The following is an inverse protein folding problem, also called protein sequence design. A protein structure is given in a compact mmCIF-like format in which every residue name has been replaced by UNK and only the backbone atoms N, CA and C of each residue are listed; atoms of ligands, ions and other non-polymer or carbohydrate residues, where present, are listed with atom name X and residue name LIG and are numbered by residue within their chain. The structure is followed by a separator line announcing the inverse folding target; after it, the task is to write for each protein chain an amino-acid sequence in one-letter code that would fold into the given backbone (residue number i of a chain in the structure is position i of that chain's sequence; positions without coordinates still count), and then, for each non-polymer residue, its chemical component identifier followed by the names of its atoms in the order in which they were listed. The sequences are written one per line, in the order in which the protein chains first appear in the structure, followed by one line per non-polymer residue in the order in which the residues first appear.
data_IF_598334544010
#
_entry.id   IF_598334544010
#
_cell.length_a   1.000
_cell.length_b   1.000
_cell.length_c   1.000
_cell.angle_alpha   90.00
_cell.angle_beta   90.00
_cell.angle_gamma   90.00
#
_symmetry.space_group_name_H-M   'P 1'
#
loop_
_entity.id
_entity.type
_entity.pdbx_description
1 polymer ?
#
# COMPACT_ATOMS: atom_id res chain seq x y z
N UNK A 1 -52.80 54.20 21.58
CA UNK A 1 -53.36 53.21 21.98
C UNK A 1 -53.40 51.68 21.54
N UNK A 2 -52.61 51.00 21.92
CA UNK A 2 -52.91 49.62 22.70
C UNK A 2 -53.97 49.09 21.96
N UNK A 3 -53.23 48.16 21.11
CA UNK A 3 -53.46 46.77 21.88
C UNK A 3 -52.40 45.21 21.01
N UNK A 4 -51.20 45.20 21.82
CA UNK A 4 -50.14 43.85 21.59
C UNK A 4 -51.43 42.44 21.57
N UNK A 5 -51.34 41.91 20.23
CA UNK A 5 -51.63 40.30 20.46
C UNK A 5 -50.24 39.75 20.54
N UNK A 6 -49.57 38.86 21.75
CA UNK A 6 -48.96 38.18 21.84
C UNK A 6 -49.17 36.88 20.78
N UNK A 7 -48.34 36.19 19.94
CA UNK A 7 -48.71 34.99 19.31
C UNK A 7 -47.93 33.77 19.71
N UNK A 8 -49.01 33.00 20.87
CA UNK A 8 -48.05 32.07 21.48
C UNK A 8 -47.17 31.04 20.95
N UNK A 9 -45.82 30.98 20.92
CA UNK A 9 -44.89 29.52 20.51
C UNK A 9 -45.64 28.38 20.47
N UNK A 10 -45.45 27.79 19.24
CA UNK A 10 -45.82 26.10 19.14
C UNK A 10 -43.81 25.84 19.32
N UNK A 11 -43.84 25.82 20.72
CA UNK A 11 -42.03 25.10 21.19
C UNK A 11 -42.15 23.60 21.43
N UNK A 12 -42.93 22.92 20.54
CA UNK A 12 -43.14 21.29 20.54
C UNK A 12 -42.90 20.30 19.01
N UNK A 13 -41.98 21.22 18.61
CA UNK A 13 -41.81 20.23 17.31
C UNK A 13 -40.39 19.83 17.26
N UNK A 14 -39.60 20.84 18.01
CA UNK A 14 -38.29 20.46 18.04
C UNK A 14 -37.06 19.39 19.48
N UNK A 15 -37.90 18.00 19.60
CA UNK A 15 -37.81 16.92 20.38
C UNK A 15 -37.63 15.61 19.92
N UNK A 16 -37.84 16.12 18.22
CA UNK A 16 -38.07 14.36 17.82
C UNK A 16 -36.93 14.26 16.45
N UNK A 17 -36.19 15.11 17.03
CA UNK A 17 -34.57 14.74 15.68
C UNK A 17 -33.78 14.59 16.26
N UNK A 18 -33.73 14.72 18.37
CA UNK A 18 -32.47 14.23 18.87
C UNK A 18 -32.22 12.70 19.50
N UNK A 19 -33.39 12.24 18.99
CA UNK A 19 -33.61 10.44 19.56
C UNK A 19 -32.92 9.62 18.52
N UNK A 20 -32.39 9.83 16.83
CA UNK A 20 -32.11 9.24 16.04
C UNK A 20 -30.39 9.26 16.10
N UNK A 21 -29.62 9.79 16.88
CA UNK A 21 -28.46 10.04 17.18
C UNK A 21 -28.17 8.80 18.07
N UNK A 22 -28.65 7.66 18.04
CA UNK A 22 -28.63 6.57 18.28
C UNK A 22 -27.06 6.81 18.29
N UNK A 23 -25.93 6.54 19.66
CA UNK A 23 -24.76 6.04 19.44
C UNK A 23 -24.29 4.68 18.65
N UNK A 24 -23.72 5.49 17.41
CA UNK A 24 -23.19 4.34 16.49
C UNK A 24 -21.78 4.24 17.46
N UNK A 25 -21.62 3.23 17.98
CA UNK A 25 -20.80 2.19 18.01
C UNK A 25 -20.08 2.16 16.89
N UNK A 26 -18.68 2.41 17.31
CA UNK A 26 -17.83 2.28 16.04
C UNK A 26 -17.95 0.19 15.73
N UNK A 27 -17.95 -0.24 14.63
CA UNK A 27 -18.27 -1.82 14.47
C UNK A 27 -16.31 -1.99 15.07
N UNK A 28 -16.37 -3.36 15.94
CA UNK A 28 -15.23 -3.08 16.73
C UNK A 28 -14.38 -3.60 15.45
N UNK A 29 -13.21 -3.21 15.09
CA UNK A 29 -12.09 -3.46 13.99
C UNK A 29 -11.82 -4.95 13.83
N UNK A 30 -12.25 -6.01 12.83
CA UNK A 30 -11.67 -7.12 12.79
C UNK A 30 -10.09 -7.51 12.70
N UNK A 31 -9.75 -8.77 12.74
CA UNK A 31 -8.25 -8.69 12.77
C UNK A 31 -7.91 -8.88 10.93
N UNK A 32 -8.75 -8.94 10.25
CA UNK A 32 -8.45 -9.14 8.73
C UNK A 32 -8.23 -7.24 8.09
N UNK A 33 -9.14 -6.33 8.99
CA UNK A 33 -8.62 -5.34 8.97
C UNK A 33 -7.14 -4.22 9.20
N UNK A 34 -6.66 -5.25 10.17
CA UNK A 34 -4.95 -4.67 10.92
C UNK A 34 -4.22 -5.49 9.97
N UNK A 35 -4.49 -7.08 9.93
CA UNK A 35 -3.37 -7.53 8.71
C UNK A 35 -3.90 -7.09 6.96
N UNK A 36 -4.71 -6.60 6.91
CA UNK A 36 -4.74 -6.17 5.16
C UNK A 36 -3.88 -5.05 4.75
N UNK A 37 -3.90 -4.29 5.80
CA UNK A 37 -2.88 -2.80 5.37
C UNK A 37 -1.51 -3.30 4.45
N UNK A 38 -1.66 -2.19 3.38
CA UNK A 38 -0.25 -2.54 3.07
C UNK A 38 1.06 -1.96 3.73
N UNK A 39 2.18 -2.84 3.35
CA UNK A 39 3.50 -2.48 4.42
C UNK A 39 4.59 -1.64 3.00
N UNK A 40 4.04 0.09 3.00
CA UNK A 40 5.49 0.34 1.85
C UNK A 40 7.15 0.04 2.35
N UNK A 41 7.71 -0.06 1.78
CA UNK A 41 9.22 0.11 2.13
C UNK A 41 9.84 1.19 0.59
N UNK A 42 11.42 0.98 0.77
CA UNK A 42 12.15 0.88 -0.24
C UNK A 42 11.64 2.18 -1.43
N UNK A 43 11.26 3.53 -1.05
CA UNK A 43 11.36 4.38 -1.84
C UNK A 43 12.22 5.04 -2.47
N UNK A 44 12.22 4.85 -4.03
CA UNK A 44 13.37 5.70 -4.59
C UNK A 44 12.72 6.55 -5.61
N UNK A 45 13.39 7.43 -6.28
CA UNK A 45 13.36 8.44 -7.84
C UNK A 45 14.36 7.73 -8.75
N UNK A 46 13.89 8.44 -9.67
CA UNK A 46 14.96 7.61 -10.97
C UNK A 46 15.92 9.50 -10.78
N UNK A 47 17.48 9.29 -11.19
CA UNK A 47 18.00 10.58 -11.23
C UNK A 47 18.14 11.32 -11.93
N UNK A 48 17.13 11.05 -13.39
CA UNK A 48 16.34 12.05 -13.78
C UNK A 48 14.63 11.34 -14.62
N UNK A 49 14.39 12.70 -15.00
CA UNK A 49 12.38 12.40 -14.87
C UNK A 49 11.46 12.27 -14.00
N UNK A 50 10.50 12.05 -14.32
CA UNK A 50 9.41 12.15 -13.48
C UNK A 50 9.04 10.71 -12.99
N UNK A 51 9.77 9.59 -12.29
CA UNK A 51 9.52 8.06 -12.46
C UNK A 51 9.96 7.76 -10.32
N UNK A 52 9.25 7.27 -9.89
CA UNK A 52 8.91 6.46 -8.57
C UNK A 52 8.94 5.30 -9.06
N UNK A 53 9.83 4.65 -7.83
CA UNK A 53 9.44 2.91 -7.61
C UNK A 53 9.48 2.84 -6.08
N UNK A 54 8.90 2.20 -5.67
CA UNK A 54 8.74 1.26 -3.88
C UNK A 54 8.53 0.15 -4.14
N UNK A 55 8.32 -0.76 -2.76
CA UNK A 55 7.79 -2.04 -2.82
C UNK A 55 6.46 -1.61 -1.75
N UNK A 56 5.56 -2.97 -1.90
CA UNK A 56 4.32 -3.08 -1.06
C UNK A 56 4.44 -4.46 -0.78
N UNK A 57 4.47 -4.62 0.91
CA UNK A 57 3.87 -6.10 1.21
C UNK A 57 2.81 -6.03 1.58
N UNK A 58 1.36 -6.86 0.74
CA UNK A 58 0.27 -7.13 1.09
C UNK A 58 0.01 -8.55 0.84
N UNK A 59 -0.31 -8.24 2.51
CA UNK A 59 -0.96 -10.27 3.56
C UNK A 59 0.73 -11.33 2.56
N UNK A 60 1.76 -10.16 2.70
CA UNK A 60 2.93 -11.39 2.40
C UNK A 60 3.27 -11.34 0.81
N UNK A 61 2.47 -10.71 -0.14
CA UNK A 61 3.13 -10.87 -1.51
C UNK A 61 3.36 -9.44 -1.68
N UNK A 62 4.70 -9.58 -1.90
CA UNK A 62 5.45 -8.72 -2.16
C UNK A 62 5.90 -7.96 -3.44
N UNK A 63 6.15 -6.92 -3.85
CA UNK A 63 6.04 -6.49 -5.32
C UNK A 63 6.40 -4.99 -5.43
N UNK A 64 7.24 -4.95 -6.38
CA UNK A 64 7.60 -3.70 -6.88
C UNK A 64 6.43 -2.75 -7.61
N UNK A 65 6.27 -1.29 -6.98
CA UNK A 65 5.15 -0.59 -7.19
C UNK A 65 5.92 0.33 -8.35
N UNK A 66 5.63 1.10 -9.09
CA UNK A 66 6.15 2.35 -10.06
C UNK A 66 4.95 3.21 -9.95
N UNK A 67 5.27 4.80 -10.25
CA UNK A 67 4.91 6.03 -10.38
C UNK A 67 5.15 6.35 -11.23
N UNK A 68 5.08 7.31 -12.35
CA UNK A 68 5.30 8.42 -13.48
C UNK A 68 4.27 9.63 -13.50
N UNK A 69 5.35 10.84 -13.33
CA UNK A 69 4.37 11.81 -14.01
C UNK A 69 4.21 12.35 -15.20
N UNK A 70 3.37 13.35 -15.51
CA UNK A 70 2.42 14.26 -14.34
C UNK A 70 1.06 12.85 -13.46
N UNK A 71 0.72 12.43 -13.81
CA UNK A 71 -0.36 11.59 -13.73
C UNK A 71 -0.12 10.77 -12.59
N UNK A 72 1.35 10.12 -11.96
CA UNK A 72 1.91 9.72 -10.47
C UNK A 72 0.46 8.83 -10.09
N UNK A 73 0.05 7.86 -11.26
CA UNK A 73 -0.58 6.56 -11.09
C UNK A 73 -0.03 5.50 -11.39
N UNK A 74 -0.12 4.95 -9.73
CA UNK A 74 0.17 3.88 -8.99
C UNK A 74 -0.15 2.61 -9.72
N UNK A 75 0.78 1.52 -10.31
CA UNK A 75 0.93 0.13 -10.92
C UNK A 75 1.96 -0.53 -10.29
N UNK A 76 1.24 -1.72 -10.19
CA UNK A 76 2.31 -2.97 -9.92
C UNK A 76 3.77 -3.22 -10.96
N UNK A 77 4.44 -3.64 -10.67
CA UNK A 77 5.90 -3.91 -11.76
C UNK A 77 5.92 -5.06 -11.68
N UNK A 78 5.91 -6.22 -11.21
CA UNK A 78 5.94 -7.77 -10.62
C UNK A 78 4.73 -7.89 -10.50
N UNK A 79 4.75 -9.66 -11.22
CA UNK A 79 3.67 -10.57 -10.51
C UNK A 79 4.07 -11.12 -9.28
N UNK A 80 4.36 -11.25 -8.05
CA UNK A 80 4.58 -12.10 -7.31
C UNK A 80 3.37 -12.17 -6.20
N UNK A 81 2.64 -13.54 -6.45
CA UNK A 81 1.17 -13.02 -5.98
C UNK A 81 0.93 -14.02 -4.99
N UNK A 82 2.04 -14.57 -4.31
CA UNK A 82 2.29 -15.56 -3.19
C UNK A 82 3.21 -15.12 -2.39
N UNK A 83 2.79 -15.35 -0.65
CA UNK A 83 3.64 -15.25 0.24
C UNK A 83 4.74 -15.95 0.34
N UNK A 84 6.14 -16.25 -0.41
CA UNK A 84 7.36 -16.97 -0.48
C UNK A 84 8.04 -16.17 0.53
N UNK A 85 8.12 -15.69 1.20
CA UNK A 85 8.55 -15.07 2.40
C UNK A 85 10.08 -14.21 2.12
N UNK A 86 10.09 -14.12 0.52
CA UNK A 86 10.92 -13.54 -0.33
C UNK A 86 11.18 -11.75 -0.08
N UNK A 87 11.97 -11.23 0.26
CA UNK A 87 12.30 -9.61 0.73
C UNK A 87 13.04 -9.11 -0.69
N UNK A 88 12.01 -8.39 -1.15
CA UNK A 88 12.82 -7.11 -2.27
C UNK A 88 13.35 -5.75 -1.26
N UNK A 89 14.29 -5.71 -1.65
CA UNK A 89 15.70 -4.38 -1.02
C UNK A 89 16.63 -4.03 -1.88
N UNK A 90 16.93 -2.51 -1.22
CA UNK A 90 17.99 -1.85 -2.73
C UNK A 90 17.06 -1.57 -4.14
N UNK A 91 16.26 -1.24 -3.86
CA UNK A 91 15.73 -1.10 -5.28
C UNK A 91 16.13 0.70 -5.71
N UNK A 92 16.52 0.65 -7.08
CA UNK A 92 16.94 1.32 -7.59
C UNK A 92 16.56 1.53 -9.21
N UNK A 93 16.59 2.83 -9.54
CA UNK A 93 16.21 3.20 -11.39
C UNK A 93 16.88 3.45 -11.96
N UNK A 94 17.40 2.90 -12.86
CA UNK A 94 18.85 2.93 -13.93
C UNK A 94 18.76 4.67 -14.21
N UNK A 95 19.81 5.20 -14.22
CA UNK A 95 19.99 6.44 -14.42
C UNK A 95 19.26 6.98 -15.97
N UNK A 96 18.83 6.33 -16.78
CA UNK A 96 17.72 6.51 -17.52
C UNK A 96 16.54 6.23 -17.65
N UNK A 97 15.82 5.89 -16.33
CA UNK A 97 14.68 5.77 -16.25
C UNK A 97 14.13 4.61 -16.84
N UNK A 98 14.97 3.42 -17.45
CA UNK A 98 14.46 2.63 -18.48
C UNK A 98 13.79 1.30 -17.85
N UNK A 99 14.67 1.05 -16.39
CA UNK A 99 14.47 -0.59 -15.64
C UNK A 99 14.65 -0.42 -14.18
N UNK A 100 13.91 -0.88 -13.32
CA UNK A 100 13.84 -0.73 -12.29
C UNK A 100 14.83 -2.11 -11.83
N UNK A 101 15.83 -1.73 -11.15
CA UNK A 101 16.91 -3.17 -10.10
C UNK A 101 16.39 -2.84 -8.54
N UNK A 102 16.34 -4.21 -8.55
CA UNK A 102 16.43 -4.65 -6.93
C UNK A 102 16.85 -6.22 -6.49
N UNK A 103 17.08 -5.88 -5.62
CA UNK A 103 17.65 -7.82 -4.56
C UNK A 103 16.39 -8.69 -4.23
N UNK A 104 16.22 -9.34 -4.76
CA UNK A 104 15.36 -10.78 -4.13
C UNK A 104 15.57 -11.81 -3.46
N UNK A 105 14.84 -11.80 -2.45
CA UNK A 105 15.11 -13.45 -1.67
C UNK A 105 16.01 -12.31 -0.54
N UNK A 106 16.40 -13.46 0.73
CA UNK A 106 16.69 -13.23 1.76
C UNK A 106 16.31 -12.52 2.72
N UNK A 107 16.95 -11.96 3.73
CA UNK A 107 16.50 -11.17 5.26
C UNK A 107 17.67 -10.74 5.55
N UNK A 108 17.36 -9.13 5.32
CA UNK A 108 18.72 -8.04 4.90
C UNK A 108 18.68 -7.34 6.42
N UNK A 109 17.60 -7.18 7.21
CA UNK A 109 17.30 -6.54 8.66
C UNK A 109 17.54 -7.85 9.76
N UNK A 110 18.47 -8.50 9.52
CA UNK A 110 18.92 -9.80 10.22
C UNK A 110 20.17 -9.40 10.66
N UNK A 111 20.23 -9.85 12.40
CA UNK A 111 21.71 -9.80 12.55
C UNK A 111 22.64 -10.45 12.58
N UNK A 112 21.67 -11.79 11.88
CA UNK A 112 23.03 -13.36 11.92
C UNK A 112 22.94 -13.83 9.99
N UNK A 113 23.84 -14.35 9.76
CA UNK A 113 23.95 -14.90 8.55
C UNK A 113 22.67 -16.40 8.18
N UNK A 114 21.37 -15.80 7.81
CA UNK A 114 20.41 -16.89 7.84
C UNK A 114 20.07 -17.18 6.16
N UNK A 115 20.25 -18.49 6.23
CA UNK A 115 19.68 -18.86 4.41
C UNK A 115 18.49 -18.35 4.21
N UNK A 116 17.99 -17.70 3.31
CA UNK A 116 16.85 -17.12 2.44
C UNK A 116 15.75 -17.81 2.76
N UNK A 117 14.82 -17.55 3.60
CA UNK A 117 13.55 -17.65 4.00
C UNK A 117 12.65 -18.71 2.94
N UNK A 118 12.37 -20.37 3.62
CA UNK A 118 11.68 -20.73 3.24
C UNK A 118 10.55 -21.22 3.76
N UNK A 119 9.39 -20.21 4.22
CA UNK A 119 8.06 -20.63 4.27
C UNK A 119 7.03 -21.52 3.74
N UNK A 120 7.28 -21.66 2.38
CA UNK A 120 6.70 -23.04 1.34
C UNK A 120 7.32 -24.20 1.84
N UNK A 121 8.22 -24.32 2.23
CA UNK A 121 9.37 -25.57 2.17
C UNK A 121 8.89 -26.25 0.88
N UNK A 122 9.88 -25.17 0.17
CA UNK A 122 10.33 -25.81 -1.30
C UNK A 122 11.44 -26.49 -1.38
N UNK A 123 11.60 -27.89 -2.33
CA UNK A 123 12.65 -28.21 -2.42
C UNK A 123 13.62 -27.95 -2.89
N UNK A 124 13.54 -26.74 -3.87
CA UNK A 124 15.10 -26.10 -3.85
C UNK A 124 15.11 -24.46 -3.22
N UNK A 125 16.26 -24.17 -2.61
CA UNK A 125 16.27 -23.70 -1.64
C UNK A 125 16.45 -21.92 -2.36
N UNK A 126 15.26 -21.40 -1.50
CA UNK A 126 15.87 -19.66 -2.38
C UNK A 126 16.97 -19.07 -2.46
N UNK A 127 17.14 -18.34 -3.68
CA UNK A 127 18.22 -17.25 -3.53
C UNK A 127 17.89 -15.87 -3.50
N UNK A 128 19.42 -15.90 -3.04
CA UNK A 128 19.26 -13.69 -2.97
C UNK A 128 19.92 -13.90 -4.53
N UNK A 129 19.09 -12.91 -5.19
CA UNK A 129 19.12 -12.63 -7.01
C UNK A 129 19.09 -10.89 -6.73
N UNK A 130 19.87 -10.50 -7.71
CA UNK A 130 19.89 -9.03 -8.33
C UNK A 130 18.87 -9.57 -9.37
N UNK A 131 17.58 -8.58 -10.00
CA UNK A 131 16.81 -8.56 -11.27
C UNK A 131 16.48 -7.16 -11.35
N UNK A 132 16.40 -7.31 -12.50
CA UNK A 132 15.83 -5.93 -13.39
C UNK A 132 14.76 -6.15 -14.36
N UNK A 133 13.46 -5.41 -14.45
CA UNK A 133 12.45 -5.13 -14.79
C UNK A 133 11.96 -4.08 -15.44
N UNK A 134 12.29 -3.87 -16.57
CA UNK A 134 11.46 -2.91 -17.71
C UNK A 134 10.60 -2.29 -16.80
N UNK A 135 10.62 -0.57 -16.91
CA UNK A 135 10.18 0.67 -15.97
C UNK A 135 8.47 0.27 -16.82
N UNK A 136 8.56 -0.01 -18.69
CA UNK A 136 7.51 0.35 -19.22
C UNK A 136 7.20 -0.60 -19.98
N UNK A 137 5.81 -1.11 -19.94
CA UNK A 137 5.13 -2.66 -20.34
C UNK A 137 5.88 -2.95 -21.34
N UNK A 138 6.31 -4.22 -21.70
CA UNK A 138 6.41 -4.95 -23.08
C UNK A 138 5.21 -4.44 -24.24
N UNK A 139 5.70 -3.37 -24.82
CA UNK A 139 4.51 -3.35 -26.25
C UNK A 139 4.71 -4.72 -26.69
N UNK A 140 4.19 -5.53 -27.60
CA UNK A 140 4.09 -6.63 -28.31
C UNK A 140 4.25 -5.38 -29.75
N UNK A 141 5.30 -5.76 -30.26
CA UNK A 141 5.24 -5.39 -31.65
C UNK A 141 4.28 -5.96 -32.50
#
# INVERSE_FOLDING_TARGET
MRKSLSRTMPALALAVAAATAAAQSPAPFTLEQVRSYPFPSELTSAPSGSRIAWTFNERGQRNVWIAEGPRWQARRLTSYLIDDGQELTSIAITAGGKHVIYVRGGEHGGNWQAPPPNPMSNPSAPKVQIWSVPFDPCTAA
#
